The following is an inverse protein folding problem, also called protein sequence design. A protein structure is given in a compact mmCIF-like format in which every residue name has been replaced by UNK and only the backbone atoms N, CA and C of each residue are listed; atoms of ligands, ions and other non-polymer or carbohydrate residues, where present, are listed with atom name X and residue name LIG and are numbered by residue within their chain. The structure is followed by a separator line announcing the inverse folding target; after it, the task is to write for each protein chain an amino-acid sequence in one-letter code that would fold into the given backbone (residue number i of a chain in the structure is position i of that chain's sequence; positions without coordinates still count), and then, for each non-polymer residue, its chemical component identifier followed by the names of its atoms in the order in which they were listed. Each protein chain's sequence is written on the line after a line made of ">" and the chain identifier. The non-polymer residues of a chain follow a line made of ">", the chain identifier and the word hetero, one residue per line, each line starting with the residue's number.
data_IF_651550562532
#
_entry.id   IF_651550562532
#
_cell.length_a   1.000
_cell.length_b   1.000
_cell.length_c   1.000
_cell.angle_alpha   90.00
_cell.angle_beta   90.00
_cell.angle_gamma   90.00
#
_symmetry.space_group_name_H-M   'P 1'
#
loop_
_entity.id
_entity.type
_entity.pdbx_description
1 polymer ?
#
# COMPACT_ATOMS: atom_id res chain seq x y z
N UNK A 1 13.08 -0.07 -30.55
CA UNK A 1 13.43 -1.06 -29.69
C UNK A 1 13.40 -0.73 -28.13
N UNK A 2 12.67 -1.17 -27.61
CA UNK A 2 12.16 -1.07 -26.31
C UNK A 2 13.48 -2.01 -25.13
N UNK A 3 13.61 -0.76 -24.02
CA UNK A 3 14.79 -1.55 -23.75
C UNK A 3 13.87 -2.89 -22.57
N UNK A 4 14.53 -4.23 -22.80
CA UNK A 4 13.88 -5.25 -21.95
C UNK A 4 14.56 -4.98 -20.81
N UNK A 5 14.04 -5.02 -19.63
CA UNK A 5 14.74 -5.19 -18.20
C UNK A 5 14.47 -6.81 -17.56
N UNK A 6 15.27 -7.78 -18.40
CA UNK A 6 15.20 -8.91 -18.14
C UNK A 6 16.23 -9.20 -16.96
N UNK A 7 15.34 -9.67 -16.00
CA UNK A 7 15.72 -10.13 -14.36
C UNK A 7 16.03 -11.55 -14.23
N UNK A 8 15.27 -12.09 -15.33
CA UNK A 8 15.40 -13.99 -14.88
C UNK A 8 15.56 -14.24 -16.01
N UNK A 9 15.68 -15.54 -16.73
CA UNK A 9 15.25 -16.39 -18.18
C UNK A 9 13.66 -16.78 -18.04
N UNK A 10 13.40 -16.52 -16.62
CA UNK A 10 11.63 -17.60 -16.81
C UNK A 10 10.70 -15.79 -17.21
N UNK A 11 9.95 -16.48 -18.46
CA UNK A 11 8.72 -15.08 -18.69
C UNK A 11 7.78 -14.96 -17.39
N UNK A 12 7.99 -15.61 -16.61
CA UNK A 12 6.81 -15.97 -15.62
C UNK A 12 7.45 -14.52 -14.60
N UNK A 13 8.53 -15.18 -14.02
CA UNK A 13 9.23 -13.74 -12.95
C UNK A 13 9.19 -12.57 -13.56
N UNK A 14 9.73 -12.05 -14.79
CA UNK A 14 9.59 -11.18 -15.74
C UNK A 14 8.33 -10.48 -15.54
N UNK A 15 7.10 -10.76 -15.70
CA UNK A 15 5.81 -11.14 -15.49
C UNK A 15 5.68 -10.12 -13.90
N UNK A 16 5.75 -11.06 -13.42
CA UNK A 16 5.72 -10.43 -11.40
C UNK A 16 6.11 -9.29 -10.63
N UNK A 17 7.69 -9.27 -11.75
CA UNK A 17 8.29 -8.16 -11.97
C UNK A 17 7.91 -7.01 -11.98
N UNK A 18 7.16 -6.80 -13.29
CA UNK A 18 6.51 -5.58 -13.96
C UNK A 18 4.83 -4.91 -13.41
N UNK A 19 4.48 -6.28 -12.66
CA UNK A 19 3.28 -6.04 -11.45
C UNK A 19 3.69 -5.50 -10.54
N UNK A 20 5.15 -5.39 -9.97
CA UNK A 20 5.93 -4.86 -8.82
C UNK A 20 5.83 -3.78 -8.62
N UNK A 21 6.79 -3.55 -10.14
CA UNK A 21 7.12 -2.20 -10.21
C UNK A 21 6.04 -0.97 -10.89
N UNK A 22 4.98 -1.55 -11.24
CA UNK A 22 3.46 -0.74 -11.66
C UNK A 22 2.84 -0.69 -10.34
N UNK A 23 2.43 -1.63 -9.17
CA UNK A 23 2.52 -1.43 -8.12
C UNK A 23 2.98 -0.34 -6.86
N UNK A 24 4.16 -0.36 -7.20
CA UNK A 24 5.21 0.03 -6.38
C UNK A 24 4.83 2.00 -6.98
N UNK A 25 4.75 2.12 -8.63
CA UNK A 25 4.20 3.65 -8.92
C UNK A 25 2.72 3.98 -8.19
N UNK A 26 1.90 2.93 -8.55
CA UNK A 26 0.73 3.24 -7.70
C UNK A 26 0.60 3.82 -6.26
N UNK A 27 1.48 3.04 -5.35
CA UNK A 27 1.39 3.18 -4.41
C UNK A 27 2.62 4.64 -4.04
N UNK A 28 3.40 5.14 -4.53
CA UNK A 28 4.26 6.32 -4.91
C UNK A 28 2.95 7.44 -5.21
N UNK A 29 1.99 7.54 -6.18
CA UNK A 29 0.64 8.04 -6.59
C UNK A 29 -0.10 8.51 -5.27
N UNK A 30 -0.40 7.51 -4.14
CA UNK A 30 -1.27 7.51 -3.16
C UNK A 30 -0.39 7.94 -2.42
N UNK A 31 0.79 7.99 -2.17
CA UNK A 31 1.77 8.59 -1.34
C UNK A 31 1.59 9.76 -0.94
N UNK A 32 1.89 9.99 -2.41
CA UNK A 32 1.98 11.96 -2.84
C UNK A 32 0.59 12.37 -2.67
N UNK A 33 -0.33 11.82 -3.50
CA UNK A 33 -2.19 12.47 -2.92
C UNK A 33 -1.97 12.19 -1.61
N UNK A 34 -1.95 11.43 -0.99
CA UNK A 34 -1.90 11.56 0.93
C UNK A 34 -1.30 13.10 1.22
N UNK A 35 0.06 12.75 1.19
CA UNK A 35 0.86 13.93 1.77
C UNK A 35 0.03 15.43 1.50
N UNK A 36 0.01 15.56 0.21
CA UNK A 36 -0.77 16.76 -0.51
C UNK A 36 -2.07 17.04 -0.16
N UNK A 37 -2.67 16.11 0.45
CA UNK A 37 -4.11 15.89 1.42
C UNK A 37 -3.66 16.46 2.63
N UNK A 38 -2.66 15.75 3.68
CA UNK A 38 -2.29 16.19 4.54
C UNK A 38 -2.34 17.80 4.54
N UNK A 39 -1.09 18.17 3.78
CA UNK A 39 -0.78 20.03 3.50
C UNK A 39 -1.84 20.75 3.71
N UNK A 40 -3.16 20.08 2.91
CA UNK A 40 -3.99 20.93 2.68
C UNK A 40 -4.91 20.68 3.53
N UNK A 41 -5.46 20.12 4.36
CA UNK A 41 -5.60 19.82 6.22
C UNK A 41 -5.16 20.79 6.83
N UNK A 42 -4.01 20.60 7.11
CA UNK A 42 -2.63 22.09 8.15
C UNK A 42 -3.49 23.06 7.56
N UNK A 43 -2.81 23.06 6.20
CA UNK A 43 -3.25 24.60 5.82
C UNK A 43 -4.52 25.10 6.45
N UNK A 44 -5.53 24.59 6.46
CA UNK A 44 -6.76 25.46 6.40
C UNK A 44 -7.10 24.82 8.65
N UNK A 45 -5.80 23.91 9.12
CA UNK A 45 -5.98 23.94 10.21
C UNK A 45 -7.24 23.34 11.13
N UNK A 46 -7.77 22.36 10.11
CA UNK A 46 -8.65 21.35 10.90
C UNK A 46 -8.03 19.77 11.29
N UNK A 47 -6.97 19.52 10.36
CA UNK A 47 -6.07 18.26 10.73
C UNK A 47 -4.65 18.55 10.60
N UNK A 48 -4.29 19.09 11.99
CA UNK A 48 -2.68 19.29 11.61
C UNK A 48 -1.74 17.70 11.37
N UNK A 49 -0.55 18.01 11.04
CA UNK A 49 0.26 16.81 10.82
C UNK A 49 0.50 16.18 12.12
N UNK A 50 0.70 17.21 13.15
CA UNK A 50 1.11 16.33 14.78
C UNK A 50 -0.03 15.72 15.02
N UNK A 51 -1.64 16.20 14.87
CA UNK A 51 -2.63 15.13 14.97
C UNK A 51 -2.83 13.78 14.12
N UNK A 52 -2.30 13.70 13.05
CA UNK A 52 -1.73 12.30 12.30
C UNK A 52 -0.73 11.49 12.97
N UNK A 53 0.48 12.22 13.57
CA UNK A 53 2.10 11.51 13.88
C UNK A 53 1.51 10.82 15.68
N UNK A 54 0.27 11.93 16.08
CA UNK A 54 0.57 11.52 17.45
C UNK A 54 -1.09 10.73 17.62
N UNK A 55 -1.86 10.45 16.57
CA UNK A 55 -3.18 9.93 16.78
C UNK A 55 -2.71 8.28 17.29
N UNK A 56 -3.38 7.81 18.75
CA UNK A 56 -3.27 6.99 19.27
C UNK A 56 -5.75 6.31 19.03
N UNK A 57 -5.43 5.30 18.77
CA UNK A 57 -7.14 4.91 18.93
C UNK A 57 -7.57 4.93 20.39
N UNK A 58 -9.10 5.81 20.29
CA UNK A 58 -9.37 6.17 21.81
C UNK A 58 -9.45 4.96 22.05
N UNK A 59 -10.29 3.62 21.93
CA UNK A 59 -10.71 2.93 22.95
C UNK A 59 -9.83 1.21 21.74
N UNK A 60 -10.35 0.42 23.04
CA UNK A 60 -10.04 -0.89 21.89
C UNK A 60 -10.86 -1.50 20.78
N UNK A 61 -11.78 -1.37 20.76
CA UNK A 61 -12.75 -1.55 19.45
C UNK A 61 -12.32 -0.82 18.28
N UNK A 62 -12.14 0.44 18.59
CA UNK A 62 -11.25 1.41 17.54
C UNK A 62 -10.38 0.56 16.75
N UNK A 63 -9.30 0.50 17.85
CA UNK A 63 -8.06 -0.36 17.40
C UNK A 63 -8.18 -1.67 17.01
N UNK A 64 -9.47 -2.61 17.37
CA UNK A 64 -9.67 -3.74 16.68
C UNK A 64 -10.28 -3.70 15.26
N UNK A 65 -11.11 -2.54 14.80
CA UNK A 65 -11.09 -2.29 13.55
C UNK A 65 -9.97 -1.85 13.06
N UNK A 66 -9.42 -1.20 13.00
CA UNK A 66 -7.68 -0.91 12.41
C UNK A 66 -6.86 -2.08 12.23
N UNK A 67 -6.89 -3.06 12.95
CA UNK A 67 -6.25 -4.29 13.03
C UNK A 67 -6.86 -4.90 12.10
N UNK A 68 -7.99 -5.71 12.21
CA UNK A 68 -9.23 -6.02 11.33
C UNK A 68 -8.97 -5.31 9.85
N UNK A 69 -9.29 -4.45 9.87
CA UNK A 69 -9.06 -3.65 8.26
C UNK A 69 -7.96 -3.90 7.71
N UNK A 70 -6.62 -4.13 8.12
CA UNK A 70 -5.10 -4.22 7.86
C UNK A 70 -5.04 -5.31 7.53
N UNK A 71 -5.62 -6.48 8.35
CA UNK A 71 -5.12 -7.73 7.92
C UNK A 71 -6.18 -8.63 6.93
N UNK A 72 -7.47 -7.58 6.81
CA UNK A 72 -8.10 -7.89 5.19
C UNK A 72 -7.74 -7.61 4.21
N UNK A 73 -7.19 -6.41 4.58
CA UNK A 73 -6.21 -5.72 3.08
C UNK A 73 -5.27 -6.43 2.81
N UNK A 74 -4.00 -6.98 3.61
CA UNK A 74 -3.18 -7.95 3.92
C UNK A 74 -3.41 -9.24 3.07
N UNK A 75 -4.56 -10.00 3.37
CA UNK A 75 -5.21 -11.10 2.62
C UNK A 75 -5.69 -10.95 1.41
N UNK A 76 -6.23 -9.81 1.24
CA UNK A 76 -6.62 -9.37 -0.32
C UNK A 76 -5.56 -9.26 -1.02
N UNK A 77 -4.35 -8.40 -0.92
CA UNK A 77 -3.15 -8.61 -1.55
C UNK A 77 -2.78 -9.36 -1.75
N UNK A 78 -1.97 -10.47 -0.53
CA UNK A 78 -1.30 -11.23 -0.45
C UNK A 78 -1.38 -12.75 -0.66
N UNK A 79 -3.01 -12.93 -0.30
CA UNK A 79 -3.63 -14.22 -0.28
C UNK A 79 -3.75 -15.10 -1.57
N UNK A 80 -3.45 -14.34 -2.47
CA UNK A 80 -3.66 -14.58 -4.31
C UNK A 80 -2.04 -15.63 -4.01
N UNK A 81 -1.00 -15.27 -3.42
CA UNK A 81 -0.01 -15.62 -3.71
C UNK A 81 0.67 -16.75 -2.75
N UNK A 82 0.21 -17.13 -1.90
CA UNK A 82 0.33 -17.55 -0.34
C UNK A 82 -0.57 -19.05 -0.81
N UNK A 83 -1.90 -18.55 -1.48
CA UNK A 83 -2.37 -20.38 -1.78
C UNK A 83 -1.44 -21.26 -2.47
N UNK A 84 -1.09 -21.84 -1.93
CA UNK A 84 -0.55 -23.35 -2.95
C UNK A 84 -0.69 -23.09 -3.77
N UNK A 85 -0.14 -23.65 -5.19
CA UNK A 85 -0.61 -23.93 -6.14
C UNK A 85 -0.20 -25.41 -6.26
N UNK A 86 -0.95 -26.23 -5.41
CA UNK A 86 -0.95 -27.78 -5.44
C UNK A 86 -1.81 -27.93 -6.80
N UNK A 87 -0.76 -27.88 -7.68
CA UNK A 87 -0.66 -29.19 -8.97
C UNK A 87 -1.31 -30.21 -8.56
#
# INVERSE_FOLDING_TARGET
>A
MGKNYFLSTDPSMDRIMNVVIALARETYVLKDRLSIVERKLDEVGVVTRADLDEYKPSSDIEEGEILAARDEFVQSVLGPLTKDHKK
#
